data_IF_179685701703
#
_entry.id   IF_179685701703
#
_cell.length_a   1.000
_cell.length_b   1.000
_cell.length_c   1.000
_cell.angle_alpha   90.00
_cell.angle_beta   90.00
_cell.angle_gamma   90.00
#
_symmetry.space_group_name_H-M   'P 1'
#
loop_
_entity.id
_entity.type
_entity.pdbx_description
1 polymer ?
#
# COMPACT_ATOMS: atom_id res chain seq x y z
N UNK A 1 -75.58 31.89 -12.43
CA UNK A 1 -74.38 31.47 -13.17
C UNK A 1 -73.84 30.68 -12.56
N UNK A 2 -73.26 29.70 -12.79
CA UNK A 2 -71.61 28.77 -12.33
C UNK A 2 -71.29 28.97 -12.81
N UNK A 3 -69.65 29.24 -12.61
CA UNK A 3 -68.22 29.13 -12.91
C UNK A 3 -67.95 28.08 -12.81
N UNK A 4 -67.74 27.34 -13.92
CA UNK A 4 -67.57 25.85 -13.95
C UNK A 4 -65.79 26.07 -14.27
N UNK A 5 -65.15 25.63 -13.55
CA UNK A 5 -63.35 25.72 -13.26
C UNK A 5 -62.80 24.58 -13.96
N UNK A 6 -62.34 24.85 -14.86
CA UNK A 6 -61.89 23.21 -16.10
C UNK A 6 -60.46 23.32 -14.96
N UNK A 7 -60.42 22.41 -14.36
CA UNK A 7 -59.16 22.27 -13.60
C UNK A 7 -58.39 21.15 -14.86
N UNK A 8 -57.09 22.25 -15.50
CA UNK A 8 -56.11 21.77 -16.10
C UNK A 8 -55.52 20.43 -15.16
N UNK A 9 -55.68 19.02 -15.78
CA UNK A 9 -55.39 17.69 -16.00
C UNK A 9 -53.76 17.98 -16.52
N UNK A 10 -52.92 18.24 -15.69
CA UNK A 10 -51.73 18.18 -16.35
C UNK A 10 -51.46 17.10 -16.50
N UNK A 11 -51.39 16.13 -17.78
CA UNK A 11 -50.81 15.05 -18.07
C UNK A 11 -49.20 14.56 -17.32
N UNK A 12 -48.78 13.76 -16.82
CA UNK A 12 -47.53 13.80 -16.35
C UNK A 12 -47.01 13.13 -17.74
N UNK A 13 -45.92 13.43 -18.65
CA UNK A 13 -45.65 12.47 -19.35
C UNK A 13 -44.68 11.74 -19.21
N UNK A 14 -45.07 10.26 -18.90
CA UNK A 14 -44.50 9.01 -18.10
C UNK A 14 -43.35 8.47 -19.18
N UNK A 15 -43.69 8.87 -20.40
CA UNK A 15 -42.76 8.28 -21.47
C UNK A 15 -41.05 9.03 -21.06
N UNK A 16 -41.42 10.52 -20.63
CA UNK A 16 -40.22 11.40 -20.51
C UNK A 16 -39.47 10.52 -19.41
N UNK A 17 -39.82 10.82 -18.26
CA UNK A 17 -39.75 10.26 -16.66
C UNK A 17 -39.00 8.99 -17.10
N UNK A 18 -39.69 7.55 -17.52
CA UNK A 18 -39.01 6.59 -18.22
C UNK A 18 -37.48 6.86 -18.98
N UNK A 19 -37.52 7.46 -19.72
CA UNK A 19 -36.26 7.99 -20.53
C UNK A 19 -35.32 8.33 -19.80
N UNK A 20 -35.64 9.34 -19.04
CA UNK A 20 -34.98 10.50 -17.48
C UNK A 20 -33.96 9.20 -16.94
N UNK A 21 -34.83 7.92 -16.67
CA UNK A 21 -34.37 7.30 -15.78
C UNK A 21 -33.70 5.99 -16.37
N UNK A 22 -34.12 6.06 -17.43
CA UNK A 22 -32.58 4.96 -18.51
C UNK A 22 -31.80 5.52 -18.72
N UNK A 23 -31.50 7.05 -18.85
CA UNK A 23 -30.03 7.33 -19.23
C UNK A 23 -29.52 7.72 -17.54
N UNK A 24 -30.15 7.72 -16.93
CA UNK A 24 -29.16 8.19 -15.56
C UNK A 24 -28.87 6.86 -15.07
N UNK A 25 -29.57 5.69 -15.23
CA UNK A 25 -28.96 4.09 -14.94
C UNK A 25 -28.09 3.64 -15.98
N UNK A 26 -27.84 4.08 -17.00
CA UNK A 26 -26.62 3.81 -18.07
C UNK A 26 -25.84 4.46 -17.38
N UNK A 27 -25.79 5.71 -16.80
CA UNK A 27 -24.39 6.71 -16.70
C UNK A 27 -24.17 6.37 -15.52
N UNK A 28 -24.74 6.01 -14.21
CA UNK A 28 -24.64 5.28 -13.20
C UNK A 28 -23.82 3.88 -13.37
N UNK A 29 -24.09 3.00 -13.48
CA UNK A 29 -23.64 1.75 -14.36
C UNK A 29 -22.47 2.23 -14.83
N UNK A 30 -22.23 2.37 -15.84
CA UNK A 30 -20.69 2.69 -16.40
C UNK A 30 -19.49 3.51 -15.69
N UNK A 31 -20.37 4.66 -14.80
CA UNK A 31 -19.78 4.88 -14.04
C UNK A 31 -19.14 3.66 -12.70
N UNK A 32 -19.89 3.22 -12.69
CA UNK A 32 -19.65 2.41 -11.36
C UNK A 32 -19.05 1.41 -11.58
N UNK A 33 -18.74 1.11 -13.55
CA UNK A 33 -17.65 -0.34 -13.95
C UNK A 33 -16.43 0.02 -13.80
N UNK A 34 -16.27 1.37 -14.34
CA UNK A 34 -14.80 2.27 -14.68
C UNK A 34 -14.03 2.58 -13.43
N UNK A 35 -15.51 2.72 -11.77
CA UNK A 35 -14.75 3.18 -10.79
C UNK A 35 -14.22 1.60 -9.61
N UNK A 36 -15.09 0.79 -9.83
CA UNK A 36 -14.90 -0.18 -8.91
C UNK A 36 -14.61 -1.82 -9.73
N UNK A 37 -15.02 -1.80 -11.04
CA UNK A 37 -14.62 -3.40 -11.95
C UNK A 37 -12.51 -3.25 -11.45
N UNK A 38 -12.28 -4.15 -10.66
CA UNK A 38 -10.99 -4.14 -10.29
C UNK A 38 -10.37 -4.81 -11.22
N UNK A 39 -9.25 -3.97 -12.49
CA UNK A 39 -8.70 -4.91 -13.78
C UNK A 39 -7.75 -5.72 -13.15
N UNK A 40 -7.67 -6.86 -13.23
CA UNK A 40 -6.99 -7.98 -13.00
C UNK A 40 -5.71 -7.68 -12.49
N UNK A 41 -5.13 -7.61 -11.56
CA UNK A 41 -3.60 -7.09 -11.27
C UNK A 41 -2.92 -7.63 -12.17
N UNK A 42 -2.02 -7.11 -13.28
CA UNK A 42 -1.31 -7.48 -13.77
C UNK A 42 0.05 -7.97 -12.90
N UNK A 43 -0.06 -9.67 -12.71
CA UNK A 43 0.74 -10.13 -11.59
C UNK A 43 2.06 -9.84 -12.04
N UNK A 44 2.43 -8.74 -10.60
CA UNK A 44 3.65 -8.04 -10.45
C UNK A 44 4.65 -9.16 -10.95
N UNK A 45 5.70 -9.13 -11.79
CA UNK A 45 6.65 -10.00 -12.40
C UNK A 45 7.72 -9.29 -11.21
N UNK A 46 7.53 -9.72 -10.36
CA UNK A 46 8.60 -9.49 -8.97
C UNK A 46 9.72 -9.12 -9.67
N UNK A 47 10.54 -8.32 -9.71
CA UNK A 47 12.05 -9.02 -10.36
C UNK A 47 12.56 -9.12 -10.11
N UNK A 48 13.64 -10.15 -10.59
CA UNK A 48 14.11 -11.26 -9.84
C UNK A 48 15.54 -10.73 -8.88
N UNK A 49 15.74 -9.56 -8.46
CA UNK A 49 16.07 -8.91 -7.56
C UNK A 49 15.38 -9.14 -5.86
N UNK A 50 14.23 -9.29 -6.56
CA UNK A 50 13.23 -9.17 -5.13
C UNK A 50 13.40 -10.63 -4.23
N UNK A 51 13.13 -11.54 -5.50
CA UNK A 51 13.82 -13.36 -4.47
C UNK A 51 14.76 -13.10 -4.25
N UNK A 52 15.89 -12.84 -4.48
CA UNK A 52 16.91 -12.91 -3.99
C UNK A 52 16.80 -12.26 -2.53
N UNK A 53 16.28 -11.39 -2.26
CA UNK A 53 16.00 -10.36 -1.04
C UNK A 53 15.47 -11.77 -0.22
N UNK A 54 14.41 -12.49 -0.64
CA UNK A 54 13.68 -13.97 0.26
C UNK A 54 13.93 -14.14 0.36
N UNK A 55 15.37 -14.73 -0.01
CA UNK A 55 16.10 -16.18 0.33
C UNK A 55 17.27 -15.49 1.39
N UNK A 56 17.66 -14.25 1.55
CA UNK A 56 18.64 -13.66 2.22
C UNK A 56 17.69 -13.65 4.07
N UNK A 57 16.44 -13.00 3.70
CA UNK A 57 15.69 -12.86 5.32
C UNK A 57 15.48 -14.16 5.70
N UNK A 58 15.95 -15.66 5.27
CA UNK A 58 15.20 -16.55 5.56
C UNK A 58 16.25 -17.20 6.09
N UNK A 59 17.82 -16.55 6.18
CA UNK A 59 18.88 -16.74 6.82
C UNK A 59 18.75 -17.08 8.18
N UNK A 60 18.74 -17.77 8.89
CA UNK A 60 19.15 -17.83 10.49
C UNK A 60 20.97 -17.69 10.72
N UNK A 61 21.11 -17.05 10.85
CA UNK A 61 22.52 -16.77 11.61
C UNK A 61 22.55 -17.33 12.78
N UNK A 62 23.79 -18.24 13.81
CA UNK A 62 23.90 -18.34 14.87
C UNK A 62 24.96 -18.03 15.04
N UNK A 63 25.60 -17.01 15.68
CA UNK A 63 26.80 -16.76 16.34
C UNK A 63 27.77 -17.56 16.61
N UNK A 64 26.94 -18.89 17.78
CA UNK A 64 27.72 -19.28 18.62
C UNK A 64 28.12 -20.35 18.05
N UNK A 65 27.66 -20.32 16.15
CA UNK A 65 27.77 -22.02 15.59
C UNK A 65 29.78 -21.15 15.48
N UNK A 66 29.66 -20.24 14.98
CA UNK A 66 31.00 -19.60 14.18
C UNK A 66 31.71 -19.46 15.19
N UNK A 67 31.52 -19.03 16.34
CA UNK A 67 32.52 -18.91 17.90
C UNK A 67 33.04 -20.32 18.11
N UNK A 68 32.44 -21.18 18.08
CA UNK A 68 32.88 -22.47 18.18
C UNK A 68 33.27 -23.43 17.25
N UNK A 69 32.90 -22.41 16.36
CA UNK A 69 33.96 -23.22 15.39
C UNK A 69 35.34 -23.37 15.18
N UNK A 70 36.20 -24.67 14.94
CA UNK A 70 37.39 -24.93 15.00
C UNK A 70 38.28 -24.07 14.05
N UNK A 71 37.69 -23.65 13.04
CA UNK A 71 38.56 -22.99 12.00
C UNK A 71 38.34 -21.71 12.91
N UNK A 72 37.70 -20.92 13.44
CA UNK A 72 37.66 -19.61 14.44
C UNK A 72 37.87 -19.53 15.42
N UNK A 73 38.40 -20.88 16.14
CA UNK A 73 39.15 -20.84 17.48
C UNK A 73 40.84 -20.88 16.85
N UNK A 74 41.49 -21.04 15.26
CA UNK A 74 42.92 -21.13 14.97
C UNK A 74 43.32 -19.98 14.72
N UNK A 75 41.70 -19.48 14.61
CA UNK A 75 42.55 -17.65 14.69
C UNK A 75 43.42 -17.14 15.48
N UNK A 76 44.06 -16.63 15.68
CA UNK A 76 44.95 -15.38 16.41
C UNK A 76 44.35 -14.27 16.95
N UNK A 77 43.66 -13.83 17.70
CA UNK A 77 43.13 -12.17 17.60
C UNK A 77 44.66 -11.56 17.59
N UNK A 78 44.74 -10.78 16.90
CA UNK A 78 46.28 -9.87 16.26
C UNK A 78 46.21 -8.59 16.81
N UNK A 79 44.69 -7.89 17.46
CA UNK A 79 44.48 -6.80 17.40
C UNK A 79 44.51 -6.36 19.09
N UNK A 80 44.66 -5.43 19.46
CA UNK A 80 44.37 -5.33 20.90
C UNK A 80 42.84 -4.47 21.15
N UNK A 81 42.09 -5.21 22.24
CA UNK A 81 40.29 -4.58 21.92
C UNK A 81 40.25 -3.04 21.61
N UNK A 82 39.57 -2.87 21.14
CA UNK A 82 39.64 -1.71 19.97
C UNK A 82 38.87 -1.04 20.80
N UNK A 83 39.27 -0.14 21.57
CA UNK A 83 38.96 1.40 22.50
C UNK A 83 37.90 1.86 21.92
N UNK A 84 36.57 1.60 22.82
CA UNK A 84 35.38 2.03 21.72
C UNK A 84 35.66 3.34 21.99
N UNK A 85 35.36 4.51 21.52
CA UNK A 85 35.35 5.94 21.31
C UNK A 85 34.04 6.27 22.31
N UNK A 86 34.72 7.46 23.31
CA UNK A 86 33.38 8.06 23.83
C UNK A 86 32.26 8.67 22.33
N UNK A 87 30.90 8.36 22.47
CA UNK A 87 30.38 9.10 21.26
C UNK A 87 30.18 10.48 22.40
N UNK A 88 30.76 11.65 21.17
CA UNK A 88 30.04 12.97 21.51
C UNK A 88 30.39 13.41 22.35
N UNK A 89 30.15 14.99 23.22
CA UNK A 89 30.18 15.42 24.40
C UNK A 89 28.76 14.59 25.15
N UNK A 90 29.44 14.55 26.48
CA UNK A 90 28.09 14.07 27.21
C UNK A 90 27.28 15.73 27.32
N UNK A 91 27.23 16.28 27.00
CA UNK A 91 26.23 17.37 26.60
C UNK A 91 26.70 18.22 25.35
N UNK A 92 25.85 18.35 24.07
CA UNK A 92 26.38 19.08 22.94
C UNK A 92 25.96 20.24 22.79
N UNK A 93 25.29 20.76 23.96
CA UNK A 93 25.25 22.39 24.33
C UNK A 93 26.33 23.10 24.86
N UNK A 94 27.71 22.39 25.26
CA UNK A 94 28.55 23.27 26.20
C UNK A 94 29.14 24.23 25.15
N UNK A 95 29.87 25.66 26.13
CA UNK A 95 30.92 26.26 25.11
C UNK A 95 31.94 25.63 25.17
N UNK A 96 33.18 25.59 24.18
CA UNK A 96 34.13 25.53 24.47
C UNK A 96 35.29 26.52 25.41
#
# INVERSE_FOLDING_TARGET
MAIIIEQEKKSVNWFGIITAIVIIGVLFAGAYFILFTKPELIEIVVPGEIRDLSQLSQLSFNPEELLNSPQFKVLKQFDADVAIPQPGRSNPFQPY
#
